data_IF_250509326041
#
_entry.id   IF_250509326041
#
_cell.length_a   1.000
_cell.length_b   1.000
_cell.length_c   1.000
_cell.angle_alpha   90.00
_cell.angle_beta   90.00
_cell.angle_gamma   90.00
#
_symmetry.space_group_name_H-M   'P 1'
#
loop_
_entity.id
_entity.type
_entity.pdbx_description
1 polymer ?
#
# COMPACT_ATOMS: atom_id res chain seq x y z
N UNK A 1 2.58 2.76 -5.07
CA UNK A 1 1.02 2.99 -5.38
C UNK A 1 -0.02 3.06 -3.85
N UNK A 2 -0.21 1.86 -3.87
CA UNK A 2 -0.97 1.99 -2.22
C UNK A 2 -0.46 2.85 -1.26
N UNK A 3 0.66 3.47 -0.88
CA UNK A 3 1.04 4.30 0.32
C UNK A 3 0.46 6.00 -0.08
N UNK A 4 0.15 5.81 -1.33
CA UNK A 4 -0.68 7.13 -2.14
C UNK A 4 -1.91 7.27 -2.34
N UNK A 5 -2.35 5.95 -2.65
CA UNK A 5 -3.86 5.87 -2.43
C UNK A 5 -4.77 5.93 -0.78
N UNK A 6 -3.85 5.00 -0.24
CA UNK A 6 -4.25 5.16 1.04
C UNK A 6 -4.11 6.30 1.63
N UNK A 7 -3.40 7.32 1.66
CA UNK A 7 -3.22 8.71 2.14
C UNK A 7 -4.24 9.56 1.42
N UNK A 8 -4.78 8.96 0.54
CA UNK A 8 -5.66 10.10 -0.49
C UNK A 8 -6.93 9.65 -0.08
N UNK A 9 -7.60 8.43 -0.06
CA UNK A 9 -8.73 7.62 0.17
C UNK A 9 -8.95 7.54 1.92
N UNK A 10 -8.17 7.44 2.74
CA UNK A 10 -8.18 6.68 3.89
C UNK A 10 -7.61 7.47 4.93
N UNK A 11 -6.92 8.70 5.02
CA UNK A 11 -6.41 9.10 5.73
C UNK A 11 -6.96 9.59 7.22
N UNK A 12 -8.25 9.69 7.33
CA UNK A 12 -8.57 9.43 8.57
C UNK A 12 -8.31 8.44 9.82
N UNK A 13 -8.03 6.99 8.97
CA UNK A 13 -8.29 5.58 9.45
C UNK A 13 -6.27 5.23 9.14
N UNK A 14 -5.74 5.69 7.97
CA UNK A 14 -4.36 4.94 7.84
C UNK A 14 -3.45 6.41 7.75
N UNK A 15 -2.41 5.88 8.41
CA UNK A 15 -1.06 6.62 8.47
C UNK A 15 -0.09 5.83 7.58
N UNK A 16 -0.46 5.82 5.97
CA UNK A 16 0.41 4.96 5.79
C UNK A 16 2.01 5.50 4.79
N UNK A 17 3.25 4.17 4.92
CA UNK A 17 4.28 4.42 4.38
C UNK A 17 4.44 3.26 3.47
N UNK A 18 5.50 3.25 3.22
CA UNK A 18 5.69 1.92 2.26
C UNK A 18 7.40 1.55 1.81
N UNK A 19 7.56 0.57 1.17
CA UNK A 19 8.86 -0.06 0.77
C UNK A 19 9.43 -1.26 0.26
N UNK A 20 10.17 -0.96 -0.54
CA UNK A 20 9.78 -2.21 -1.62
C UNK A 20 11.95 -2.79 -1.56
N UNK A 21 11.51 -4.09 -1.64
CA UNK A 21 12.63 -5.18 -1.78
C UNK A 21 14.03 -4.72 -2.47
N UNK A 22 13.39 -3.74 -3.79
CA UNK A 22 14.38 -3.77 -4.99
C UNK A 22 13.89 -2.24 -5.28
N UNK A 23 14.51 -0.98 -4.69
CA UNK A 23 13.44 0.60 -4.33
C UNK A 23 14.30 1.07 -5.69
N UNK A 24 13.66 1.58 -6.73
CA UNK A 24 14.10 2.07 -7.82
C UNK A 24 14.59 3.53 -7.32
N UNK A 25 14.68 4.10 -6.07
CA UNK A 25 14.97 5.31 -5.76
C UNK A 25 13.72 6.51 -6.24
N UNK A 26 13.18 6.69 -7.61
CA UNK A 26 12.30 7.52 -7.67
C UNK A 26 10.92 6.90 -8.03
N UNK A 27 9.53 7.38 -8.31
CA UNK A 27 8.28 6.51 -8.83
C UNK A 27 8.19 6.41 -9.88
N UNK A 28 8.00 5.27 -11.30
CA UNK A 28 7.76 5.69 -12.54
C UNK A 28 6.88 6.23 -12.76
N UNK A 29 6.85 6.96 -13.84
CA UNK A 29 6.43 7.99 -14.73
C UNK A 29 5.03 7.07 -15.11
N UNK A 30 4.92 5.77 -15.46
CA UNK A 30 3.61 5.20 -15.63
C UNK A 30 2.52 5.33 -14.52
N UNK A 31 3.12 4.93 -13.03
CA UNK A 31 2.23 5.02 -11.78
C UNK A 31 1.71 6.12 -11.56
N UNK A 32 3.03 7.14 -11.52
CA UNK A 32 2.90 9.10 -11.38
C UNK A 32 1.48 9.08 -12.38
N UNK A 33 1.82 9.14 -13.46
CA UNK A 33 0.23 8.95 -14.80
C UNK A 33 -1.02 8.17 -14.32
N UNK A 34 -0.99 7.35 -13.98
CA UNK A 34 -1.91 6.45 -13.22
C UNK A 34 -2.81 6.92 -12.18
N UNK A 35 -1.99 7.39 -11.20
CA UNK A 35 -2.49 8.25 -10.20
C UNK A 35 -3.11 9.63 -10.11
N UNK A 36 -2.50 10.07 -11.16
CA UNK A 36 -3.27 11.58 -11.34
C UNK A 36 -3.66 11.49 -12.24
N UNK A 37 -4.31 10.86 -12.83
CA UNK A 37 -5.66 10.28 -13.81
C UNK A 37 -6.68 10.08 -12.70
N UNK A 38 -6.68 9.75 -11.64
CA UNK A 38 -7.37 9.54 -10.50
C UNK A 38 -7.36 10.56 -9.37
N UNK A 39 -7.03 11.90 -9.52
CA UNK A 39 -6.75 12.98 -8.82
C UNK A 39 -5.91 12.74 -7.27
N UNK A 40 -5.26 11.82 -7.63
CA UNK A 40 -3.93 10.93 -6.15
C UNK A 40 -2.62 11.65 -6.86
N UNK A 41 -2.55 13.03 -5.75
CA UNK A 41 -1.11 13.41 -6.02
C UNK A 41 -0.03 12.57 -4.85
N UNK A 42 1.10 12.32 -5.12
CA UNK A 42 1.96 11.54 -4.76
C UNK A 42 3.25 12.15 -4.00
N UNK A 43 3.10 13.79 -4.01
CA UNK A 43 3.82 14.79 -3.37
C UNK A 43 5.66 14.59 -3.75
N UNK A 44 5.76 14.32 -2.53
CA UNK A 44 7.09 14.38 -2.14
C UNK A 44 7.41 12.92 -1.62
N UNK A 45 6.54 11.55 -2.30
CA UNK A 45 7.34 10.31 -2.37
C UNK A 45 8.03 10.13 -3.36
N UNK A 46 8.72 8.70 -2.29
CA UNK A 46 9.55 7.82 -3.27
C UNK A 46 10.15 6.80 -3.20
N UNK A 47 10.07 6.11 -4.37
CA UNK A 47 10.67 4.25 -3.42
C UNK A 47 12.15 4.73 -2.72
N UNK A 48 11.41 3.66 -1.75
CA UNK A 48 12.43 3.79 -0.84
C UNK A 48 12.75 2.22 -0.08
N UNK A 49 13.90 1.78 0.17
CA UNK A 49 13.86 0.17 0.96
C UNK A 49 13.20 0.50 2.38
N UNK A 50 13.47 -1.04 2.64
CA UNK A 50 12.91 -1.44 4.22
C UNK A 50 13.58 -0.67 5.03
N UNK A 51 14.77 -0.38 5.00
CA UNK A 51 15.66 0.33 6.04
C UNK A 51 15.61 1.47 6.48
N UNK A 52 14.36 2.16 5.29
CA UNK A 52 13.78 3.74 5.60
C UNK A 52 12.73 3.70 6.39
N UNK A 53 12.18 2.51 6.89
CA UNK A 53 10.45 2.26 7.66
C UNK A 53 10.81 1.55 8.87
N UNK A 54 10.16 2.02 9.82
CA UNK A 54 9.87 1.41 11.12
C UNK A 54 8.92 0.56 11.22
N UNK A 55 9.36 -0.40 10.37
CA UNK A 55 8.10 -2.14 10.69
C UNK A 55 7.70 -2.28 11.53
N UNK A 56 8.44 -1.99 13.05
CA UNK A 56 8.05 -2.61 13.73
C UNK A 56 7.23 -1.80 14.83
N UNK A 57 7.03 -0.51 14.06
CA UNK A 57 5.99 0.76 14.51
C UNK A 57 4.57 0.13 13.75
N UNK A 58 4.47 -0.61 13.14
CA UNK A 58 3.30 -0.64 12.53
C UNK A 58 2.06 -1.67 12.84
N UNK A 59 0.81 -1.14 12.59
CA UNK A 59 0.01 -1.92 13.32
C UNK A 59 -0.30 -3.33 12.02
N UNK A 60 -0.17 -3.04 11.27
CA UNK A 60 -0.71 -3.86 9.90
C UNK A 60 0.50 -4.08 8.64
N UNK A 61 0.80 -4.71 8.03
CA UNK A 61 1.91 -4.83 7.00
C UNK A 61 1.04 -5.25 6.01
N UNK A 62 0.82 -4.70 4.72
CA UNK A 62 0.42 -5.13 3.55
C UNK A 62 1.73 -5.87 2.30
N UNK A 63 1.84 -6.82 2.38
CA UNK A 63 2.42 -7.23 1.59
C UNK A 63 2.28 -7.84 0.02
N UNK A 64 3.05 -7.21 -1.02
CA UNK A 64 2.66 -7.78 -2.07
C UNK A 64 4.02 -8.37 -2.78
N UNK A 65 4.90 -8.91 -2.01
CA UNK A 65 6.14 -9.42 -2.49
C UNK A 65 5.80 -10.74 -3.53
N UNK A 66 4.69 -11.31 -3.65
CA UNK A 66 4.13 -12.47 -3.93
C UNK A 66 4.96 -13.76 -2.99
N UNK A 67 5.60 -13.83 -2.00
CA UNK A 67 6.24 -14.73 -1.21
C UNK A 67 5.13 -14.71 -0.12
N UNK A 68 4.77 -15.16 0.52
CA UNK A 68 4.09 -15.60 1.95
C UNK A 68 4.77 -14.80 3.18
N UNK A 69 4.02 -13.59 3.29
CA UNK A 69 4.45 -12.88 4.54
C UNK A 69 5.07 -13.45 6.01
N UNK A 70 4.22 -14.25 6.16
CA UNK A 70 4.83 -14.81 7.05
C UNK A 70 6.38 -15.47 7.20
N UNK A 71 6.71 -15.55 6.62
CA UNK A 71 7.93 -16.28 5.77
C UNK A 71 9.07 -14.90 5.89
N UNK A 72 8.65 -13.80 5.74
CA UNK A 72 9.17 -12.80 6.09
C UNK A 72 9.52 -11.73 6.73
N UNK A 73 8.21 -11.76 7.61
CA UNK A 73 8.07 -10.59 8.80
C UNK A 73 7.95 -11.67 10.43
N UNK A 74 8.44 -11.21 11.25
CA UNK A 74 7.85 -11.69 12.28
C UNK A 74 6.56 -12.40 12.79
N UNK A 75 6.43 -13.50 13.16
CA UNK A 75 4.98 -14.01 13.72
C UNK A 75 3.68 -13.09 14.67
N UNK A 76 4.56 -11.72 14.95
CA UNK A 76 3.15 -11.66 16.21
C UNK A 76 2.74 -9.91 15.55
N UNK A 77 3.48 -9.86 14.62
CA UNK A 77 3.13 -8.58 13.61
C UNK A 77 1.52 -9.11 12.47
N UNK A 78 0.96 -8.34 12.42
CA UNK A 78 -0.52 -8.19 11.45
C UNK A 78 -0.25 -8.21 9.82
N UNK A 79 0.05 -9.46 9.73
CA UNK A 79 0.31 -9.43 8.05
C UNK A 79 -0.97 -9.77 7.02
N UNK A 80 -1.19 -8.84 6.07
CA UNK A 80 -2.20 -8.98 5.21
C UNK A 80 -1.32 -9.26 3.75
N UNK A 81 -1.58 -10.54 2.83
CA UNK A 81 -0.91 -10.70 1.85
C UNK A 81 -1.84 -10.54 0.71
N UNK A 82 -1.84 -9.62 0.28
CA UNK A 82 -2.10 -8.94 -1.12
C UNK A 82 -1.71 -9.34 -2.34
N UNK A 83 -2.46 -10.57 -3.44
CA UNK A 83 -2.11 -10.97 -4.24
C UNK A 83 -2.31 -10.07 -5.75
N UNK A 84 -1.70 -8.85 -6.09
CA UNK A 84 -1.86 -7.92 -7.32
C UNK A 84 -0.27 -7.93 -8.06
N UNK A 85 -0.36 -8.18 -9.36
CA UNK A 85 0.74 -7.90 -10.29
C UNK A 85 1.47 -7.08 -10.19
N UNK A 86 2.78 -7.20 -10.13
CA UNK A 86 3.54 -5.80 -10.45
C UNK A 86 3.48 -5.77 -11.86
N UNK A 87 3.13 -4.34 -12.38
CA UNK A 87 3.30 -4.01 -13.43
C UNK A 87 4.36 -3.03 -13.77
N UNK A 88 5.58 -3.07 -13.35
CA UNK A 88 6.69 -2.88 -13.60
C UNK A 88 6.64 -2.94 -14.86
N UNK A 89 7.53 -2.15 -15.87
CA UNK A 89 7.64 -2.58 -17.10
C UNK A 89 6.09 -2.99 -18.27
N UNK A 90 5.08 -2.98 -17.31
CA UNK A 90 4.18 -3.36 -18.58
C UNK A 90 3.34 -2.15 -19.51
N UNK A 91 2.75 -2.77 -19.79
CA UNK A 91 1.91 -1.88 -20.29
C UNK A 91 0.77 -0.84 -19.35
N UNK A 92 0.48 0.44 -20.12
CA UNK A 92 -0.53 1.59 -19.14
C UNK A 92 -2.21 0.61 -19.00
N UNK A 93 -2.84 0.03 -19.82
CA UNK A 93 -3.42 -0.83 -19.08
C UNK A 93 -3.34 -1.36 -18.02
N UNK A 94 -2.45 -2.56 -18.15
CA UNK A 94 -1.95 -3.28 -16.89
C UNK A 94 -1.55 -2.60 -15.69
N UNK A 95 -1.14 -1.11 -15.78
CA UNK A 95 -1.31 -0.32 -14.68
C UNK A 95 -2.24 0.13 -14.38
N UNK A 96 -3.29 0.30 -15.14
CA UNK A 96 -4.64 0.85 -14.33
C UNK A 96 -5.46 -0.23 -13.72
N UNK A 97 -5.24 -1.29 -14.36
CA UNK A 97 -5.91 -2.41 -13.67
C UNK A 97 -5.59 -2.73 -12.33
N UNK A 98 -3.99 -2.69 -12.12
CA UNK A 98 -3.00 -3.10 -10.95
C UNK A 98 -3.61 -2.07 -9.85
N UNK A 99 -3.83 -0.38 -10.51
CA UNK A 99 -4.55 0.45 -9.69
C UNK A 99 -5.28 0.44 -9.28
N UNK A 100 -6.35 -0.20 -9.76
CA UNK A 100 -7.66 -0.26 -9.33
C UNK A 100 -7.66 -1.33 -8.39
N UNK A 101 -7.34 -2.94 -8.25
CA UNK A 101 -7.01 -3.56 -7.48
C UNK A 101 -6.77 -3.19 -6.24
N UNK A 102 -5.33 -2.38 -6.12
CA UNK A 102 -5.10 -1.63 -4.75
C UNK A 102 -5.99 -0.62 -4.35
N UNK A 103 -6.71 -0.18 -5.09
CA UNK A 103 -7.57 0.91 -4.99
C UNK A 103 -8.68 0.29 -3.80
N UNK A 104 -9.34 -1.10 -4.62
CA UNK A 104 -10.32 -1.50 -4.11
C UNK A 104 -9.66 -2.14 -2.86
N UNK A 105 -8.77 -2.79 -2.28
CA UNK A 105 -8.01 -3.65 -1.29
C UNK A 105 -8.12 -2.77 -0.47
N UNK A 106 -7.57 -1.11 -0.82
CA UNK A 106 -6.75 -0.08 0.76
C UNK A 106 -8.58 0.65 1.04
N UNK A 107 -9.42 0.36 0.30
CA UNK A 107 -10.70 1.26 0.43
C UNK A 107 -11.58 -0.12 1.53
N UNK A 108 -11.54 -1.55 1.10
CA UNK A 108 -11.89 -2.57 1.99
C UNK A 108 -11.06 -2.50 3.30
N UNK A 109 -9.77 -2.37 3.42
CA UNK A 109 -8.80 -2.30 4.52
C UNK A 109 -9.03 -1.14 5.25
N UNK A 110 -9.61 0.01 4.47
CA UNK A 110 -9.73 1.27 5.97
C UNK A 110 -10.89 1.01 6.49
N UNK A 111 -12.21 0.64 5.39
CA UNK A 111 -13.52 0.13 6.22
C UNK A 111 -13.64 -1.01 7.22
N UNK A 112 -12.73 -1.91 7.07
CA UNK A 112 -12.75 -2.87 8.27
C UNK A 112 -11.62 -2.44 9.78
N UNK A 113 -10.93 -1.38 9.30
CA UNK A 113 -10.09 -0.81 10.28
C UNK A 113 -11.40 0.57 10.92
N UNK A 114 -12.08 0.86 10.40
CA UNK A 114 -12.96 2.06 11.54
C UNK A 114 -13.91 0.99 11.94
N UNK A 115 -14.68 -0.31 11.43
CA UNK A 115 -15.33 -0.75 12.13
C UNK A 115 -14.30 -1.50 13.10
N UNK A 116 -13.35 -2.23 13.46
CA UNK A 116 -13.03 -2.54 14.24
C UNK A 116 -12.62 -1.44 15.59
N UNK A 117 -12.60 -0.26 15.22
CA UNK A 117 -11.98 1.13 16.22
C UNK A 117 -13.58 1.11 16.60
N UNK A 118 -14.28 1.21 15.58
CA UNK A 118 -16.03 1.82 16.67
C UNK A 118 -16.03 1.23 17.52
N UNK A 119 -16.13 -0.34 16.95
CA UNK A 119 -16.08 -1.93 18.18
C UNK A 119 -15.51 -1.14 19.19
N UNK A 120 -14.30 -0.77 19.87
CA UNK A 120 -13.40 -0.75 20.37
C UNK A 120 -13.94 0.36 21.27
N UNK A 121 -14.59 1.49 21.18
CA UNK A 121 -14.90 3.05 21.37
C UNK A 121 -16.20 1.99 22.11
N UNK A 122 -17.07 1.31 21.80
CA UNK A 122 -17.99 0.86 22.44
C UNK A 122 -18.32 -0.14 23.56
N UNK A 123 -17.03 -0.99 23.82
CA UNK A 123 -16.66 -1.77 24.66
C UNK A 123 -15.81 -1.35 25.98
#
# INVERSE_FOLDING_TARGET
MAEALARHHASDIIEATSAGISPLGSIPDATRQILLERGVDIGTQRSKGPSEVDIGATDVIVNMTGIPGKSLFQPHLEIEDWDIDDPYQESMAVYRRVCDDVQEKVLDLAKRLRARHASAKTA
#
